data_IF_159244607653
#
_entry.id   IF_159244607653
#
_cell.length_a   1.000
_cell.length_b   1.000
_cell.length_c   1.000
_cell.angle_alpha   90.00
_cell.angle_beta   90.00
_cell.angle_gamma   90.00
#
_symmetry.space_group_name_H-M   'P 1'
#
loop_
_entity.id
_entity.type
_entity.pdbx_description
1 polymer ?
#
# COMPACT_ATOMS: atom_id res chain seq x y z
N UNK A 1 -4.75 11.37 26.19
CA UNK A 1 -4.67 11.00 24.78
C UNK A 1 -3.40 11.77 24.07
N UNK A 2 -2.32 12.29 24.27
CA UNK A 2 -1.28 12.86 23.96
C UNK A 2 0.11 11.87 23.80
N UNK A 3 -0.05 10.78 24.32
CA UNK A 3 0.98 9.91 24.22
C UNK A 3 0.96 9.34 23.39
N UNK A 4 -0.34 8.19 23.63
CA UNK A 4 -1.06 7.57 21.87
C UNK A 4 -0.83 7.83 20.84
N UNK A 5 -1.44 9.34 20.95
CA UNK A 5 -1.10 10.04 19.52
C UNK A 5 -0.17 9.35 18.30
N UNK A 6 1.44 10.09 19.37
CA UNK A 6 2.77 10.24 19.10
C UNK A 6 3.07 9.07 18.40
N UNK A 7 2.94 8.37 19.43
CA UNK A 7 3.63 6.30 18.87
C UNK A 7 2.82 6.45 17.92
N UNK A 8 1.17 6.20 17.73
CA UNK A 8 0.61 5.89 16.46
C UNK A 8 1.29 6.54 14.85
N UNK A 9 1.25 7.84 15.21
CA UNK A 9 1.86 8.54 13.86
C UNK A 9 3.20 8.45 13.50
N UNK A 10 4.26 8.07 14.51
CA UNK A 10 5.49 7.74 14.34
C UNK A 10 5.62 6.45 13.36
N UNK A 11 4.73 5.36 14.39
CA UNK A 11 4.49 3.97 13.74
C UNK A 11 4.25 3.84 11.98
N UNK A 12 2.89 4.89 11.84
CA UNK A 12 2.52 5.15 10.40
C UNK A 12 3.64 5.38 9.35
N UNK A 13 4.01 7.01 9.64
CA UNK A 13 5.16 7.62 9.29
C UNK A 13 6.39 6.33 9.16
N UNK A 14 6.81 5.50 9.77
CA UNK A 14 7.50 4.63 9.54
C UNK A 14 7.58 3.55 8.46
N UNK A 15 6.29 2.87 8.91
CA UNK A 15 5.65 1.92 7.84
C UNK A 15 6.01 2.48 6.45
N UNK A 16 5.14 3.30 6.52
CA UNK A 16 5.36 4.14 4.94
C UNK A 16 6.61 4.12 4.59
N UNK A 17 7.78 4.91 5.03
CA UNK A 17 8.75 4.94 4.56
C UNK A 17 9.71 3.61 4.36
N UNK A 18 9.54 2.74 4.91
CA UNK A 18 9.99 1.67 4.63
C UNK A 18 9.43 0.99 3.44
N UNK A 19 8.54 0.86 2.96
CA UNK A 19 7.59 0.24 2.03
C UNK A 19 8.23 1.11 1.06
N UNK A 20 8.00 2.70 0.85
CA UNK A 20 8.53 3.93 -0.07
C UNK A 20 10.00 3.18 -0.20
N UNK A 21 10.81 3.25 0.69
CA UNK A 21 12.32 2.87 0.32
C UNK A 21 12.88 1.57 0.07
N UNK A 22 11.84 0.52 0.59
CA UNK A 22 12.26 -1.10 -0.14
C UNK A 22 12.10 -1.32 -1.54
N UNK A 23 11.11 -0.10 -2.13
CA UNK A 23 10.40 -0.19 -3.69
C UNK A 23 11.61 -0.59 -4.64
N UNK A 24 11.33 -1.37 -5.57
CA UNK A 24 12.45 -2.10 -6.50
C UNK A 24 11.50 -1.32 -7.97
N UNK A 25 12.16 -1.32 -9.31
CA UNK A 25 11.44 -0.86 -10.43
C UNK A 25 10.87 -2.39 -10.90
N UNK A 26 9.78 -2.53 -11.57
CA UNK A 26 9.63 -3.73 -12.16
C UNK A 26 10.01 -4.09 -13.34
N UNK A 27 10.88 -3.16 -14.17
CA UNK A 27 11.48 -3.61 -15.56
C UNK A 27 12.97 -4.09 -14.89
N UNK A 28 13.20 -3.66 -13.93
CA UNK A 28 14.72 -4.44 -13.41
C UNK A 28 14.08 -5.51 -13.15
N UNK A 29 13.61 -5.85 -12.15
CA UNK A 29 13.11 -6.97 -11.77
C UNK A 29 12.71 -8.68 -12.71
N UNK A 30 12.01 -7.75 -13.44
CA UNK A 30 11.74 -9.10 -15.05
C UNK A 30 13.00 -9.09 -15.41
N UNK A 31 13.88 -8.41 -15.71
CA UNK A 31 14.86 -8.79 -16.27
C UNK A 31 16.20 -9.50 -15.19
N UNK A 32 16.14 -9.35 -14.05
CA UNK A 32 17.37 -10.06 -13.04
C UNK A 32 17.09 -11.63 -13.18
N UNK A 33 18.00 -12.18 -13.24
CA UNK A 33 18.08 -13.52 -13.80
C UNK A 33 17.30 -14.38 -12.39
N UNK A 34 18.14 -12.84 -10.88
CA UNK A 34 18.10 -13.75 -9.56
C UNK A 34 16.34 -13.88 -9.33
N UNK A 35 15.87 -13.17 -9.66
CA UNK A 35 14.01 -12.72 -9.66
C UNK A 35 13.69 -14.67 -9.51
N UNK A 36 12.95 -14.62 -8.12
CA UNK A 36 12.24 -15.89 -8.60
C UNK A 36 10.94 -16.34 -9.72
N UNK A 37 11.53 -17.32 -10.60
CA UNK A 37 10.55 -17.47 -11.78
C UNK A 37 8.88 -16.89 -11.72
N UNK A 38 7.99 -17.67 -10.61
CA UNK A 38 6.99 -16.88 -10.30
C UNK A 38 6.15 -15.99 -10.16
N UNK A 39 7.23 -14.77 -9.50
CA UNK A 39 7.54 -13.20 -9.18
C UNK A 39 7.32 -12.43 -10.92
N UNK A 40 8.34 -13.32 -11.16
CA UNK A 40 8.81 -12.62 -13.07
C UNK A 40 7.80 -12.66 -13.80
N UNK A 41 6.86 -14.24 -13.46
CA UNK A 41 6.10 -14.23 -14.71
C UNK A 41 4.58 -13.20 -14.22
N UNK A 42 4.93 -12.89 -12.89
CA UNK A 42 3.15 -12.35 -12.15
C UNK A 42 3.98 -10.67 -12.70
N UNK A 43 5.04 -10.51 -12.77
CA UNK A 43 5.35 -8.81 -12.99
C UNK A 43 5.15 -8.58 -14.39
N UNK A 44 5.83 -9.66 -15.20
CA UNK A 44 5.62 -9.37 -16.83
C UNK A 44 3.97 -9.22 -17.08
N UNK A 45 3.43 -10.19 -16.36
CA UNK A 45 1.59 -10.10 -17.00
C UNK A 45 1.13 -8.56 -16.50
N UNK A 46 1.24 -8.06 -15.50
CA UNK A 46 1.02 -6.94 -15.25
C UNK A 46 1.52 -6.06 -15.59
N UNK A 47 2.69 -6.46 -16.37
CA UNK A 47 3.20 -4.65 -17.49
C UNK A 47 2.46 -4.88 -18.58
N UNK A 48 2.32 -5.82 -18.87
CA UNK A 48 1.39 -6.26 -20.45
C UNK A 48 0.02 -5.95 -20.33
N UNK A 49 -0.57 -5.89 -18.79
CA UNK A 49 -1.57 -5.47 -18.64
C UNK A 49 -1.92 -3.65 -18.53
N UNK A 50 -1.19 -3.60 -17.86
CA UNK A 50 -0.94 -2.33 -18.05
C UNK A 50 -0.45 -1.30 -19.39
N UNK A 51 0.27 -1.60 -20.63
CA UNK A 51 0.09 -1.65 -21.84
C UNK A 51 -1.08 -1.36 -22.04
N UNK A 52 -1.54 -2.69 -22.21
CA UNK A 52 -2.85 -2.92 -22.89
C UNK A 52 -3.77 -1.50 -22.42
N UNK A 53 -4.20 -1.47 -20.71
CA UNK A 53 -4.84 -0.05 -20.61
C UNK A 53 -4.43 1.35 -20.76
N UNK A 54 -3.44 1.28 -21.42
CA UNK A 54 -2.87 2.38 -21.52
C UNK A 54 -2.82 2.65 -23.24
N UNK A 55 -2.77 1.96 -24.15
CA UNK A 55 -2.27 1.45 -25.38
C UNK A 55 -4.61 1.39 -26.06
N UNK A 56 -4.85 0.80 -25.48
CA UNK A 56 -6.06 0.14 -26.37
C UNK A 56 -7.24 0.67 -25.57
N UNK A 57 -7.22 1.17 -23.93
CA UNK A 57 -8.21 1.39 -23.01
C UNK A 57 -7.77 2.64 -22.88
N UNK A 58 -6.73 3.72 -23.66
CA UNK A 58 -6.77 4.99 -23.45
C UNK A 58 -6.93 5.71 -22.07
N UNK A 59 -6.66 4.82 -21.06
CA UNK A 59 -5.71 4.50 -19.82
C UNK A 59 -4.62 6.18 -20.25
N UNK A 60 -4.64 6.69 -18.67
CA UNK A 60 -3.58 7.48 -18.05
C UNK A 60 -2.40 6.96 -18.06
N UNK A 61 -1.28 7.06 -18.74
CA UNK A 61 0.07 6.44 -19.19
C UNK A 61 0.74 7.23 -17.84
N UNK A 62 0.58 6.54 -16.39
CA UNK A 62 1.61 7.24 -15.12
C UNK A 62 2.05 6.56 -14.93
N UNK A 63 2.24 6.57 -13.29
CA UNK A 63 3.27 5.67 -12.75
C UNK A 63 3.13 4.55 -11.93
N UNK A 64 1.36 4.20 -12.18
CA UNK A 64 1.11 2.94 -11.40
C UNK A 64 1.36 1.62 -11.72
N UNK A 65 1.61 0.86 -10.79
CA UNK A 65 2.21 -0.61 -11.18
C UNK A 65 3.66 -0.58 -12.07
N UNK A 66 4.56 0.73 -11.92
CA UNK A 66 5.64 0.53 -11.67
C UNK A 66 6.90 -0.21 -11.13
N UNK A 67 6.26 0.07 -10.21
CA UNK A 67 7.08 -0.59 -8.50
C UNK A 67 6.86 -1.55 -7.79
N UNK A 68 7.44 -2.32 -7.42
CA UNK A 68 7.01 -3.79 -6.55
C UNK A 68 7.89 -3.33 -5.71
N UNK A 69 7.61 -4.06 -4.20
CA UNK A 69 7.95 -3.94 -2.91
C UNK A 69 7.56 -5.35 -2.26
N UNK A 70 8.69 -6.14 -1.92
CA UNK A 70 8.46 -7.49 -1.15
C UNK A 70 8.28 -6.95 0.53
N UNK A 71 6.51 -7.19 0.94
CA UNK A 71 6.78 -6.46 2.06
C UNK A 71 7.24 -7.44 3.26
N UNK A 72 7.29 -8.48 3.01
CA UNK A 72 7.80 -10.02 4.10
C UNK A 72 6.24 -10.50 4.80
N UNK A 73 5.44 -10.32 4.71
CA UNK A 73 3.65 -10.56 5.12
C UNK A 73 2.78 -10.51 4.15
N UNK A 74 1.59 -10.92 4.72
CA UNK A 74 0.21 -11.77 3.89
C UNK A 74 -0.44 -9.82 3.67
N UNK A 75 -0.35 -8.88 4.30
CA UNK A 75 -1.19 -7.92 4.59
C UNK A 75 -0.22 -6.60 4.39
N UNK A 76 -0.40 -5.74 3.46
CA UNK A 76 0.52 -4.29 3.41
C UNK A 76 -0.12 -3.59 4.49
N UNK A 77 -1.11 -3.54 5.22
CA UNK A 77 -1.62 -2.62 5.92
C UNK A 77 -3.11 -3.25 6.97
N UNK A 78 -3.72 -2.91 8.20
CA UNK A 78 -4.45 -3.65 8.55
C UNK A 78 -5.24 -2.31 8.64
N UNK A 79 -6.88 -2.48 7.97
CA UNK A 79 -7.66 -1.37 8.77
C UNK A 79 -8.83 -1.37 9.89
N UNK A 80 -8.87 -1.02 10.95
CA UNK A 80 -8.74 -1.71 12.44
C UNK A 80 -10.23 -0.27 12.63
N UNK A 81 -11.30 -0.90 13.00
CA UNK A 81 -12.42 -0.55 12.90
C UNK A 81 -12.98 -0.46 14.47
N UNK A 82 -13.57 0.06 15.42
CA UNK A 82 -13.86 0.20 16.56
C UNK A 82 -15.25 0.24 16.96
N UNK A 83 -15.96 -0.15 17.88
CA UNK A 83 -17.36 0.48 17.80
C UNK A 83 -17.79 0.71 19.93
N UNK A 84 -18.78 1.15 19.75
CA UNK A 84 -19.07 0.98 21.65
C UNK A 84 -19.62 -0.52 21.84
N UNK A 85 -19.56 -1.04 22.92
CA UNK A 85 -20.29 -2.68 23.21
C UNK A 85 -21.47 -2.29 23.15
N UNK A 86 -21.88 -3.29 22.64
CA UNK A 86 -23.56 -3.20 22.08
C UNK A 86 -24.07 -1.88 20.53
N UNK A 87 -23.05 -1.67 20.47
CA UNK A 87 -23.36 -1.02 19.30
C UNK A 87 -22.23 -1.35 17.59
N UNK A 88 -23.49 -0.83 17.03
CA UNK A 88 -23.16 -1.24 15.35
C UNK A 88 -22.06 0.42 14.86
N UNK A 89 -22.29 1.46 15.60
CA UNK A 89 -21.68 2.51 15.28
C UNK A 89 -19.99 2.85 15.44
N UNK A 90 -19.53 3.19 14.35
CA UNK A 90 -18.08 3.47 14.75
C UNK A 90 -17.69 4.00 15.29
N UNK A 91 -16.80 4.01 16.19
CA UNK A 91 -15.63 5.23 16.46
C UNK A 91 -14.94 6.16 15.29
N UNK A 92 -14.96 7.49 15.57
CA UNK A 92 -14.52 8.14 14.55
C UNK A 92 -13.03 8.73 15.14
N UNK A 93 -12.29 8.44 14.19
CA UNK A 93 -10.58 9.28 14.04
C UNK A 93 -10.30 10.26 13.50
N UNK A 94 -10.14 11.54 14.41
CA UNK A 94 -10.12 12.88 13.34
C UNK A 94 -8.34 13.24 13.43
N UNK A 95 -7.79 13.88 12.73
CA UNK A 95 -6.49 13.90 11.97
C UNK A 95 -6.37 15.15 11.50
N UNK A 96 -5.43 15.79 11.78
CA UNK A 96 -5.27 17.22 11.63
C UNK A 96 -5.59 17.79 10.27
N UNK A 97 -5.10 16.80 9.22
CA UNK A 97 -4.78 17.16 7.47
C UNK A 97 -5.88 16.32 6.93
N UNK A 98 -6.02 15.46 7.23
CA UNK A 98 -7.06 14.07 6.47
C UNK A 98 -8.74 13.99 7.28
N UNK A 99 -9.13 15.05 7.81
CA UNK A 99 -10.68 15.01 8.69
C UNK A 99 -10.86 14.00 9.43
N UNK A 100 -12.02 13.23 9.19
CA UNK A 100 -12.34 12.43 10.58
C UNK A 100 -13.15 10.84 9.96
N UNK A 101 -12.81 10.24 10.06
CA UNK A 101 -12.27 8.49 9.58
C UNK A 101 -13.26 7.83 10.36
N UNK A 102 -13.84 6.79 10.11
CA UNK A 102 -13.88 5.46 10.99
C UNK A 102 -13.01 4.41 10.98
N UNK A 103 -11.81 4.49 10.99
CA UNK A 103 -11.18 3.35 11.08
C UNK A 103 -9.22 4.31 11.20
N UNK A 104 -8.71 3.25 11.80
CA UNK A 104 -7.26 3.29 12.26
C UNK A 104 -6.64 2.31 10.84
N UNK A 105 -5.85 2.79 10.17
CA UNK A 105 -4.26 2.08 9.56
C UNK A 105 -3.59 1.63 10.08
N UNK A 106 -2.89 0.54 10.42
CA UNK A 106 -1.38 0.13 10.67
C UNK A 106 -0.51 -0.65 9.72
N UNK A 107 0.33 -0.14 9.52
CA UNK A 107 1.67 -0.99 8.86
C UNK A 107 2.19 -1.50 10.21
#
# INVERSE_FOLDING_TARGET
TGCTSISYYAQSLQGHVEIMAARKDVGTLVQDPSTPQALRARLTSASAIRRFATDELALPDNSSYRSYVDVGRNDVTLAVFAAPQFSLAPITWCFPVFGCVPYKGYF
#
